data_IF_841803624058
#
_entry.id   IF_841803624058
#
_cell.length_a   1.000
_cell.length_b   1.000
_cell.length_c   1.000
_cell.angle_alpha   90.00
_cell.angle_beta   90.00
_cell.angle_gamma   90.00
#
_symmetry.space_group_name_H-M   'P 1'
#
loop_
_entity.id
_entity.type
_entity.pdbx_description
1 polymer ?
#
# COMPACT_ATOMS: atom_id res chain seq x y z
N UNK A 1 16.34 -22.79 21.07
CA UNK A 1 17.02 -22.21 19.93
C UNK A 1 17.80 -20.84 20.59
N UNK A 2 19.04 -21.09 19.50
CA UNK A 2 20.30 -19.80 19.95
C UNK A 2 19.97 -18.82 19.11
N UNK A 3 19.92 -17.29 19.33
CA UNK A 3 19.97 -16.13 18.65
C UNK A 3 21.22 -15.22 18.84
N UNK A 4 21.89 -15.00 17.83
CA UNK A 4 22.75 -14.22 17.76
C UNK A 4 22.30 -12.74 17.62
N UNK A 5 22.83 -11.58 18.86
CA UNK A 5 22.73 -10.68 18.52
C UNK A 5 23.37 -10.05 17.99
N UNK A 6 23.41 -7.87 17.44
CA UNK A 6 24.55 -8.20 16.80
C UNK A 6 25.68 -7.28 18.06
N UNK A 7 27.08 -6.86 17.85
CA UNK A 7 28.01 -6.91 18.26
C UNK A 7 27.76 -8.22 19.90
N UNK A 8 27.44 -9.26 19.99
CA UNK A 8 27.35 -10.52 20.55
C UNK A 8 28.34 -11.24 19.94
N UNK A 9 29.76 -12.28 20.90
CA UNK A 9 30.41 -13.05 20.65
C UNK A 9 29.54 -14.51 20.79
N UNK A 10 28.95 -14.66 21.51
CA UNK A 10 27.73 -16.09 22.05
C UNK A 10 26.60 -15.87 21.51
N UNK A 11 26.04 -17.23 21.19
CA UNK A 11 24.86 -16.89 20.60
C UNK A 11 23.96 -16.85 22.59
N UNK A 12 22.69 -16.68 22.76
CA UNK A 12 21.62 -16.45 23.80
C UNK A 12 20.83 -17.85 23.28
N UNK A 13 20.13 -18.46 24.49
CA UNK A 13 19.35 -19.78 24.44
C UNK A 13 17.91 -19.02 24.76
N UNK A 14 16.63 -19.45 23.65
CA UNK A 14 15.40 -18.70 23.90
C UNK A 14 14.91 -19.76 23.98
N UNK A 15 13.38 -20.42 24.46
CA UNK A 15 12.29 -21.22 24.21
C UNK A 15 11.85 -21.11 22.60
N UNK A 16 11.78 -19.58 22.71
CA UNK A 16 10.49 -18.96 21.40
C UNK A 16 10.92 -18.01 21.08
N UNK A 17 10.96 -17.57 20.00
CA UNK A 17 11.05 -16.00 19.15
C UNK A 17 9.52 -15.93 18.13
N UNK A 18 9.90 -14.38 18.45
CA UNK A 18 9.05 -13.80 17.55
C UNK A 18 9.71 -12.70 16.74
N UNK A 19 9.73 -13.07 15.15
CA UNK A 19 10.29 -12.34 14.01
C UNK A 19 9.17 -11.55 13.87
N UNK A 20 9.45 -10.63 14.14
CA UNK A 20 8.08 -8.85 14.21
C UNK A 20 8.73 -7.61 13.15
N UNK A 21 9.25 -7.71 12.68
CA UNK A 21 10.71 -6.45 11.78
C UNK A 21 9.72 -5.88 11.41
N UNK A 22 8.26 -5.81 11.00
CA UNK A 22 7.41 -5.01 10.47
C UNK A 22 8.03 -4.95 8.96
N UNK A 23 8.05 -3.81 7.78
CA UNK A 23 8.44 -3.85 6.67
C UNK A 23 9.82 -3.91 6.73
N UNK A 24 10.19 -4.78 5.42
CA UNK A 24 11.75 -5.40 5.44
C UNK A 24 12.20 -4.71 3.69
N UNK A 25 13.31 -4.70 3.37
CA UNK A 25 13.77 -3.86 2.35
C UNK A 25 15.37 -5.03 2.41
N UNK A 26 15.08 -6.24 1.63
CA UNK A 26 16.01 -7.06 1.47
C UNK A 26 17.42 -5.89 0.36
N UNK A 27 16.49 -5.23 -0.78
CA UNK A 27 17.56 -4.23 -1.43
C UNK A 27 18.08 -3.24 -1.50
N UNK A 28 18.05 -2.74 0.36
CA UNK A 28 18.48 -1.34 0.94
C UNK A 28 19.92 -1.14 0.66
N UNK A 29 20.89 -2.07 0.49
CA UNK A 29 22.41 -2.12 0.46
C UNK A 29 22.50 -1.55 -1.00
N UNK A 30 21.62 -1.53 -1.83
CA UNK A 30 21.42 -1.07 -3.11
C UNK A 30 21.62 0.54 -3.13
N UNK A 31 21.22 1.27 -1.87
CA UNK A 31 21.08 2.75 -1.97
C UNK A 31 22.33 3.55 -2.45
N UNK A 32 22.06 4.62 -3.49
CA UNK A 32 23.44 5.13 -3.45
C UNK A 32 22.71 6.36 -3.48
N UNK A 33 23.85 7.64 -3.51
CA UNK A 33 23.43 9.19 -3.51
C UNK A 33 22.39 9.76 -4.77
N UNK A 34 22.36 8.61 -5.46
CA UNK A 34 21.41 8.92 -6.93
C UNK A 34 20.13 7.77 -7.02
N UNK A 35 20.08 6.80 -5.96
CA UNK A 35 19.09 5.71 -6.23
C UNK A 35 18.59 5.28 -4.67
N UNK A 36 17.59 5.32 -4.33
CA UNK A 36 16.93 4.48 -3.05
C UNK A 36 15.89 3.79 -3.58
N UNK A 37 16.23 2.27 -3.59
CA UNK A 37 15.25 1.19 -3.41
C UNK A 37 13.78 1.55 -2.66
N UNK A 38 14.28 2.07 -1.48
CA UNK A 38 12.90 2.66 -0.44
C UNK A 38 13.12 3.91 0.37
N UNK A 39 12.22 4.90 0.28
CA UNK A 39 11.99 5.90 1.00
C UNK A 39 12.80 5.71 2.13
N UNK A 40 12.97 4.34 2.96
CA UNK A 40 13.18 3.57 4.02
C UNK A 40 15.04 3.26 3.90
N UNK A 41 14.90 3.33 2.49
CA UNK A 41 16.72 3.36 2.56
C UNK A 41 17.85 4.08 2.76
N UNK A 42 17.33 4.85 4.15
CA UNK A 42 18.48 6.12 4.28
C UNK A 42 17.85 7.46 3.40
N UNK A 43 16.45 7.81 2.79
CA UNK A 43 16.63 9.00 2.33
C UNK A 43 16.21 9.90 3.41
N UNK A 44 15.67 9.77 4.41
CA UNK A 44 16.01 10.59 5.56
C UNK A 44 16.96 11.12 5.96
N UNK A 45 18.43 10.72 6.15
CA UNK A 45 19.65 11.37 6.88
C UNK A 45 20.62 11.74 5.09
N UNK A 46 19.70 11.42 3.84
CA UNK A 46 20.58 11.78 2.69
C UNK A 46 20.78 13.52 3.03
N UNK A 47 21.24 13.65 2.08
CA UNK A 47 21.28 15.37 1.40
C UNK A 47 21.20 14.98 -0.14
N UNK A 48 20.49 15.28 -0.54
CA UNK A 48 19.67 15.42 -2.02
C UNK A 48 19.81 16.65 -2.27
N UNK A 49 20.48 16.89 -3.70
CA UNK A 49 20.53 17.71 -4.60
C UNK A 49 19.47 18.75 -4.92
N UNK A 50 19.31 19.79 -5.74
CA UNK A 50 18.15 20.67 -6.00
C UNK A 50 18.04 20.30 -7.75
N UNK A 51 17.91 19.29 -7.99
CA UNK A 51 17.82 18.39 -9.23
C UNK A 51 16.51 18.20 -9.69
N UNK A 52 16.66 17.28 -10.22
CA UNK A 52 15.64 16.37 -11.44
C UNK A 52 15.09 15.33 -10.55
N UNK A 53 13.86 15.08 -9.22
CA UNK A 53 14.39 13.95 -8.86
C UNK A 53 12.79 12.87 -9.23
N UNK A 54 13.36 12.13 -9.44
CA UNK A 54 11.73 10.97 -10.06
C UNK A 54 11.47 9.98 -9.05
N UNK A 55 10.26 9.85 -9.07
CA UNK A 55 9.78 9.32 -7.72
C UNK A 55 8.40 8.28 -8.25
N UNK A 56 8.94 6.46 -8.40
CA UNK A 56 7.78 5.39 -8.85
C UNK A 56 7.11 5.37 -7.60
N UNK A 57 6.09 6.06 -7.31
CA UNK A 57 4.79 5.81 -6.96
C UNK A 57 3.77 7.56 -6.72
N UNK A 58 2.66 7.05 -6.39
CA UNK A 58 1.41 8.17 -6.42
C UNK A 58 0.47 7.99 -5.32
N UNK A 59 1.34 7.23 -4.05
CA UNK A 59 0.57 6.69 -3.04
C UNK A 59 1.22 7.59 -1.74
N UNK A 60 0.62 7.54 -0.59
CA UNK A 60 1.31 8.55 0.70
C UNK A 60 2.83 8.01 0.96
N UNK A 61 3.15 7.13 0.22
CA UNK A 61 4.46 6.64 0.68
C UNK A 61 5.38 7.64 -0.58
N UNK A 62 4.96 7.78 -1.65
CA UNK A 62 5.82 8.49 -2.57
C UNK A 62 5.74 10.12 -2.22
N UNK A 63 4.02 10.59 -1.71
CA UNK A 63 4.04 11.96 -1.09
C UNK A 63 5.46 12.10 -0.06
N UNK A 64 5.76 10.95 1.29
CA UNK A 64 6.36 11.03 2.47
C UNK A 64 7.72 11.23 1.13
N UNK A 65 8.08 10.63 0.56
CA UNK A 65 9.16 10.76 0.03
C UNK A 65 9.87 12.09 -0.67
N UNK A 66 8.69 12.24 -1.67
CA UNK A 66 8.62 14.36 -1.82
C UNK A 66 9.12 15.36 -0.77
N UNK A 67 8.12 14.59 0.35
CA UNK A 67 7.92 15.31 1.24
C UNK A 67 9.50 15.68 1.92
N UNK A 68 10.29 14.59 2.10
CA UNK A 68 11.80 14.22 2.71
C UNK A 68 12.22 15.10 1.87
N UNK A 69 12.42 15.52 0.31
CA UNK A 69 13.40 16.29 -0.29
C UNK A 69 13.19 17.14 -0.28
N UNK A 70 11.81 17.46 -0.26
CA UNK A 70 11.32 19.17 -0.27
C UNK A 70 11.81 20.13 0.92
N UNK A 71 11.81 19.50 2.33
CA UNK A 71 11.92 20.09 3.55
C UNK A 71 13.28 20.58 3.30
N UNK A 72 14.16 20.20 2.20
CA UNK A 72 15.82 20.61 2.31
C UNK A 72 16.04 21.78 1.46
N UNK A 73 14.95 22.23 0.62
CA UNK A 73 14.71 23.28 -0.15
C UNK A 73 13.48 24.07 -0.35
N UNK A 74 13.09 24.28 0.81
CA UNK A 74 12.01 25.34 1.19
C UNK A 74 11.57 25.00 2.35
N UNK A 75 10.16 25.78 2.32
CA UNK A 75 9.46 26.15 3.88
C UNK A 75 8.07 26.04 3.45
N UNK A 76 7.41 25.35 4.18
CA UNK A 76 5.77 25.53 3.90
C UNK A 76 5.45 26.57 4.97
N UNK A 77 4.79 27.70 3.80
CA UNK A 77 4.29 28.78 4.77
C UNK A 77 2.65 29.02 4.52
N UNK A 78 1.81 28.93 6.30
CA UNK A 78 0.19 28.79 6.36
C UNK A 78 0.22 30.46 6.08
N UNK A 79 -0.53 31.20 4.96
CA UNK A 79 -1.15 32.27 4.46
C UNK A 79 -2.36 32.54 4.47
N UNK A 80 -3.39 32.63 5.69
CA UNK A 80 -5.11 32.15 5.56
C UNK A 80 -5.34 31.25 5.80
N UNK A 81 -6.47 31.45 7.06
CA UNK A 81 -7.03 29.84 7.44
C UNK A 81 -7.27 28.57 6.30
N UNK A 82 -6.42 27.84 6.58
CA UNK A 82 -6.27 26.52 6.19
C UNK A 82 -5.67 26.86 4.44
N UNK A 83 -5.16 27.67 4.02
CA UNK A 83 -4.00 28.29 2.84
C UNK A 83 -2.53 27.76 3.09
N UNK A 84 -1.82 26.77 2.44
CA UNK A 84 -0.38 26.61 2.42
C UNK A 84 0.20 27.03 1.06
N UNK A 85 1.31 27.87 1.31
CA UNK A 85 2.52 27.67 -0.16
C UNK A 85 4.03 27.18 0.42
N UNK A 86 4.13 26.68 -0.34
CA UNK A 86 5.30 26.20 -0.68
C UNK A 86 6.72 27.21 -0.88
N UNK A 87 7.11 28.34 -0.16
CA UNK A 87 8.22 29.01 -0.34
C UNK A 87 9.64 28.43 -0.56
N UNK A 88 10.08 28.48 -2.06
CA UNK A 88 11.27 27.32 -2.44
C UNK A 88 12.60 28.36 -2.06
N UNK A 89 13.63 28.18 -1.52
CA UNK A 89 14.98 28.31 -1.47
C UNK A 89 15.59 29.08 -2.62
N UNK A 90 16.28 30.32 -2.23
CA UNK A 90 16.89 31.03 -3.26
C UNK A 90 17.87 29.83 -4.32
N UNK A 91 18.90 29.21 -3.69
CA UNK A 91 19.94 27.94 -4.25
C UNK A 91 18.89 26.64 -5.08
N UNK A 92 17.55 26.76 -4.51
CA UNK A 92 16.49 25.60 -5.06
C UNK A 92 16.12 25.42 -6.38
N UNK A 93 16.16 26.75 -6.97
CA UNK A 93 15.48 26.99 -8.27
C UNK A 93 15.53 25.68 -9.27
N UNK A 94 16.45 24.39 -9.08
CA UNK A 94 16.47 23.24 -10.22
C UNK A 94 15.56 22.48 -9.83
N UNK A 95 15.33 22.51 -8.35
CA UNK A 95 14.77 21.45 -8.01
C UNK A 95 13.42 21.07 -8.77
N UNK A 96 12.98 20.00 -9.09
CA UNK A 96 12.04 19.61 -9.85
C UNK A 96 11.75 17.92 -9.15
N UNK A 97 10.38 17.70 -9.09
CA UNK A 97 9.94 16.05 -8.80
C UNK A 97 8.84 15.70 -9.51
N UNK A 98 9.33 14.36 -10.31
CA UNK A 98 8.15 13.99 -10.79
C UNK A 98 7.82 12.65 -10.18
N UNK A 99 6.11 12.45 -9.54
CA UNK A 99 5.79 11.54 -9.18
C UNK A 99 5.30 10.44 -10.38
N UNK A 100 5.87 9.65 -10.16
CA UNK A 100 5.40 8.27 -11.83
C UNK A 100 4.16 7.20 -10.93
N UNK A 101 3.92 6.88 -12.15
CA UNK A 101 2.78 5.45 -11.54
C UNK A 101 2.03 5.37 -13.41
N UNK A 102 1.68 3.63 -13.43
CA UNK A 102 1.01 3.22 -14.63
C UNK A 102 -0.31 4.13 -14.43
N UNK A 103 -0.82 4.33 -13.82
CA UNK A 103 -2.16 5.34 -13.91
C UNK A 103 -1.93 6.62 -14.07
N UNK A 104 -1.24 7.05 -13.31
CA UNK A 104 -0.85 8.38 -12.94
C UNK A 104 -2.08 8.99 -12.03
N UNK A 105 -2.69 8.74 -11.42
CA UNK A 105 -3.83 8.60 -10.35
C UNK A 105 -3.47 8.94 -9.05
N UNK A 106 -3.82 9.47 -8.14
CA UNK A 106 -3.64 9.86 -6.71
C UNK A 106 -4.67 8.96 -5.74
N UNK A 107 -4.33 8.67 -4.95
CA UNK A 107 -5.55 8.52 -4.26
C UNK A 107 -6.21 9.40 -3.56
N UNK A 108 -7.45 9.13 -3.54
CA UNK A 108 -8.39 9.71 -2.52
C UNK A 108 -7.83 10.45 -1.74
N UNK A 109 -8.60 11.65 -0.71
CA UNK A 109 -8.33 11.93 0.56
C UNK A 109 -8.85 11.18 1.50
N UNK A 110 -8.36 11.07 2.66
CA UNK A 110 -9.28 10.68 3.72
C UNK A 110 -10.49 11.26 4.11
N UNK A 111 -11.29 10.60 4.83
CA UNK A 111 -12.59 11.04 4.59
C UNK A 111 -13.60 10.43 6.40
N UNK A 112 -14.45 11.15 6.25
CA UNK A 112 -15.15 11.25 7.52
C UNK A 112 -15.95 9.86 8.05
N UNK A 113 -15.74 9.19 8.58
CA UNK A 113 -16.67 7.38 8.84
C UNK A 113 -16.46 7.38 10.04
N UNK A 114 -17.75 6.85 10.45
CA UNK A 114 -18.05 6.89 11.89
C UNK A 114 -17.18 5.75 12.30
N UNK A 115 -16.78 5.48 13.42
CA UNK A 115 -16.34 4.04 14.25
C UNK A 115 -16.82 4.30 15.69
N UNK A 116 -16.87 2.84 15.74
CA UNK A 116 -16.89 1.86 15.17
C UNK A 116 -17.61 1.39 13.91
N UNK A 117 -17.23 1.01 13.03
CA UNK A 117 -17.40 0.25 11.84
C UNK A 117 -19.16 0.17 11.86
N UNK A 118 -19.84 0.62 10.76
CA UNK A 118 -21.26 -0.08 10.61
C UNK A 118 -21.14 -1.20 10.18
N UNK A 119 -22.08 -2.80 10.45
CA UNK A 119 -22.25 -3.81 9.83
C UNK A 119 -22.48 -3.77 8.18
N UNK A 120 -22.08 -4.70 7.40
CA UNK A 120 -22.52 -4.57 6.55
C UNK A 120 -24.29 -5.43 5.99
N UNK A 121 -24.52 -4.74 5.32
CA UNK A 121 -26.00 -5.46 4.97
C UNK A 121 -26.22 -6.85 4.09
N UNK A 122 -25.50 -6.74 3.72
CA UNK A 122 -25.39 -8.09 2.21
C UNK A 122 -24.12 -8.57 2.41
N UNK A 123 -23.08 -8.80 2.20
CA UNK A 123 -21.67 -9.15 2.32
C UNK A 123 -21.41 -9.81 3.98
N UNK A 124 -22.34 -9.91 4.60
CA UNK A 124 -22.18 -9.93 6.01
C UNK A 124 -20.53 -11.06 6.04
N UNK A 125 -20.43 -11.29 7.41
CA UNK A 125 -19.27 -12.37 7.57
C UNK A 125 -20.36 -13.50 7.21
N UNK A 126 -21.35 -14.07 7.56
CA UNK A 126 -21.77 -15.37 7.63
C UNK A 126 -22.24 -15.33 6.26
N UNK A 127 -23.07 -14.20 5.35
CA UNK A 127 -22.93 -14.73 3.70
C UNK A 127 -21.49 -14.62 2.95
N UNK A 128 -20.37 -14.59 3.36
CA UNK A 128 -19.24 -14.44 3.13
C UNK A 128 -18.57 -16.33 3.07
N UNK A 129 -18.96 -16.71 4.62
CA UNK A 129 -18.67 -18.12 5.09
C UNK A 129 -19.41 -18.77 4.28
N UNK A 130 -20.80 -18.55 4.24
CA UNK A 130 -21.26 -19.49 2.95
C UNK A 130 -20.98 -19.74 1.40
N UNK A 131 -20.91 -18.68 0.99
CA UNK A 131 -20.03 -18.81 -0.25
C UNK A 131 -18.79 -19.62 -0.41
N UNK A 132 -17.65 -19.55 0.88
CA UNK A 132 -16.41 -20.07 1.12
C UNK A 132 -17.17 -21.57 1.53
N UNK A 133 -17.76 -22.02 2.20
CA UNK A 133 -18.36 -23.59 2.34
C UNK A 133 -18.99 -24.37 0.98
N UNK A 134 -19.20 -23.38 -0.20
CA UNK A 134 -19.94 -23.73 -1.08
C UNK A 134 -18.54 -24.34 -1.93
N UNK A 135 -17.48 -23.51 -1.63
CA UNK A 135 -16.18 -24.17 -2.50
C UNK A 135 -15.14 -23.46 -3.34
N UNK A 136 -14.26 -23.55 -3.77
CA UNK A 136 -13.36 -22.39 -4.36
C UNK A 136 -13.68 -22.01 -5.94
N UNK A 137 -14.37 -22.88 -6.80
CA UNK A 137 -14.51 -23.06 -8.15
C UNK A 137 -15.77 -22.06 -7.87
N UNK A 138 -15.05 -20.70 -8.58
CA UNK A 138 -16.07 -19.61 -9.03
C UNK A 138 -16.68 -18.74 -7.68
N UNK A 139 -15.87 -18.84 -6.57
CA UNK A 139 -15.76 -18.38 -5.34
C UNK A 139 -15.59 -16.43 -5.70
N UNK A 140 -14.92 -16.22 -6.47
CA UNK A 140 -14.79 -14.87 -6.38
C UNK A 140 -15.57 -14.20 -7.16
N UNK A 141 -16.67 -14.98 -8.52
CA UNK A 141 -17.58 -13.85 -8.73
C UNK A 141 -18.93 -13.96 -8.04
N UNK A 142 -18.67 -15.04 -7.28
CA UNK A 142 -19.96 -15.05 -5.72
C UNK A 142 -19.92 -14.17 -5.45
N UNK A 143 -18.66 -13.83 -4.34
CA UNK A 143 -18.54 -12.80 -3.47
C UNK A 143 -18.39 -11.63 -3.84
N UNK A 144 -18.34 -11.53 -5.83
CA UNK A 144 -18.23 -9.79 -6.50
C UNK A 144 -19.97 -9.81 -6.49
N UNK A 145 -20.68 -10.38 -6.37
CA UNK A 145 -22.17 -10.49 -6.37
C UNK A 145 -22.74 -9.42 -5.26
N UNK A 146 -22.62 -10.02 -3.55
CA UNK A 146 -22.38 -9.58 -2.72
C UNK A 146 -21.79 -8.36 -2.05
N UNK A 147 -21.01 -8.04 -3.42
CA UNK A 147 -20.38 -6.53 -2.82
C UNK A 147 -20.81 -5.94 -3.90
N UNK A 148 -21.52 -6.14 -5.06
CA UNK A 148 -22.20 -5.01 -5.57
C UNK A 148 -23.32 -4.63 -5.15
N UNK A 149 -24.03 -6.14 -4.78
CA UNK A 149 -25.63 -5.36 -4.02
C UNK A 149 -25.48 -4.37 -3.06
N UNK A 150 -24.11 -5.19 -1.71
CA UNK A 150 -23.88 -4.16 -0.78
C UNK A 150 -23.91 -2.75 -1.57
N UNK A 151 -22.82 -2.15 -2.35
CA UNK A 151 -22.63 -1.18 -3.26
C UNK A 151 -24.26 -0.36 -3.34
N UNK A 152 -24.52 -1.32 -4.23
CA UNK A 152 -25.96 -0.75 -4.98
C UNK A 152 -27.05 -0.33 -3.92
N UNK A 153 -26.65 -0.85 -2.32
CA UNK A 153 -27.69 -0.72 -1.36
C UNK A 153 -27.65 0.70 -0.51
N UNK A 154 -25.78 0.64 -0.22
CA UNK A 154 -25.47 1.75 -0.06
C UNK A 154 -25.51 3.33 -0.70
N UNK A 155 -25.46 2.96 -2.09
CA UNK A 155 -25.15 4.21 -2.73
C UNK A 155 -25.92 4.11 -4.12
N UNK A 156 -27.07 4.04 -4.23
CA UNK A 156 -27.66 3.79 -5.59
C UNK A 156 -27.41 4.69 -6.83
N UNK A 157 -27.06 5.97 -6.14
CA UNK A 157 -26.76 6.95 -7.14
C UNK A 157 -26.13 6.96 -8.10
N UNK A 158 -25.01 6.74 -7.22
CA UNK A 158 -23.48 6.18 -7.04
C UNK A 158 -23.15 4.96 -8.31
N UNK A 159 -23.85 3.91 -7.28
CA UNK A 159 -24.01 2.45 -8.58
C UNK A 159 -24.79 2.79 -9.74
N UNK A 160 -25.91 3.69 -9.62
CA UNK A 160 -26.46 3.84 -11.57
C UNK A 160 -25.65 4.44 -12.21
N UNK A 161 -25.03 5.60 -11.81
CA UNK A 161 -23.72 6.84 -12.65
C UNK A 161 -22.58 5.28 -12.82
N UNK A 162 -22.08 4.55 -12.21
CA UNK A 162 -21.43 3.56 -12.84
C UNK A 162 -22.09 2.68 -13.54
N UNK A 163 -22.45 2.30 -13.30
CA UNK A 163 -24.06 1.14 -14.56
C UNK A 163 -23.75 0.02 -13.48
N UNK A 164 -23.52 0.11 -12.56
CA UNK A 164 -22.61 -1.00 -11.52
C UNK A 164 -23.54 -2.54 -12.13
N UNK A 165 -24.76 -3.06 -12.45
CA UNK A 165 -25.49 -3.68 -12.75
C UNK A 165 -24.95 -4.68 -14.15
N UNK A 166 -24.13 -3.40 -14.43
CA UNK A 166 -23.63 -4.17 -16.19
C UNK A 166 -21.90 -4.62 -16.17
N UNK A 167 -21.85 -4.34 -14.69
CA UNK A 167 -20.42 -4.73 -14.29
C UNK A 167 -20.19 -6.29 -13.45
N UNK A 168 -18.79 -6.59 -13.87
CA UNK A 168 -18.18 -8.13 -13.25
C UNK A 168 -17.14 -8.00 -12.40
N UNK A 169 -16.15 -8.78 -11.65
CA UNK A 169 -15.24 -8.50 -10.54
C UNK A 169 -14.06 -8.08 -11.78
N UNK A 170 -13.91 -8.54 -12.54
CA UNK A 170 -12.69 -8.15 -14.16
C UNK A 170 -12.35 -6.70 -14.55
N UNK A 171 -14.01 -6.00 -14.88
CA UNK A 171 -13.87 -4.55 -15.21
C UNK A 171 -14.67 -4.16 -14.43
N UNK A 172 -15.13 -4.14 -13.19
CA UNK A 172 -15.05 -3.07 -12.30
C UNK A 172 -14.08 -2.23 -11.71
N UNK A 173 -12.86 -2.32 -11.45
CA UNK A 173 -11.80 -1.49 -11.64
C UNK A 173 -11.80 -0.97 -12.64
N UNK A 174 -11.78 -0.68 -13.20
CA UNK A 174 -11.84 0.09 -14.93
C UNK A 174 -12.88 0.79 -14.50
N UNK A 175 -14.11 0.89 -14.32
CA UNK A 175 -14.96 1.62 -14.48
C UNK A 175 -14.71 2.55 -12.84
N UNK A 176 -14.34 2.31 -12.11
CA UNK A 176 -13.66 2.68 -10.49
C UNK A 176 -12.93 3.75 -11.07
N UNK A 177 -11.70 3.05 -11.77
CA UNK A 177 -10.91 4.67 -11.72
C UNK A 177 -11.68 5.53 -13.00
N UNK A 178 -12.38 5.28 -13.96
CA UNK A 178 -12.22 5.71 -15.19
C UNK A 178 -12.68 7.36 -15.05
N UNK A 179 -13.75 7.87 -13.80
CA UNK A 179 -13.69 9.03 -13.86
C UNK A 179 -12.44 10.17 -13.26
N UNK A 180 -11.65 9.49 -12.87
CA UNK A 180 -10.30 10.15 -11.66
C UNK A 180 -9.17 9.91 -13.11
N UNK A 181 -9.55 9.40 -13.87
CA UNK A 181 -8.76 8.87 -15.12
C UNK A 181 -8.59 10.04 -16.10
N UNK A 182 -10.15 10.35 -16.11
CA UNK A 182 -10.36 11.73 -17.39
C UNK A 182 -10.12 13.22 -16.99
N UNK A 183 -9.97 13.13 -15.21
CA UNK A 183 -9.80 15.11 -15.09
C UNK A 183 -8.30 14.88 -14.92
N UNK A 184 -7.83 16.17 -15.14
CA UNK A 184 -6.01 16.70 -14.33
C UNK A 184 -6.40 16.36 -12.97
N UNK A 185 -5.49 14.96 -12.45
CA UNK A 185 -4.91 14.82 -11.16
C UNK A 185 -5.00 16.04 -10.02
N UNK A 186 -4.26 17.11 -10.29
CA UNK A 186 -4.50 18.36 -9.64
C UNK A 186 -6.10 18.91 -8.96
N UNK A 187 -6.47 18.99 -10.36
CA UNK A 187 -7.61 19.56 -10.46
C UNK A 187 -8.68 18.49 -9.26
N UNK A 188 -8.38 17.32 -9.97
CA UNK A 188 -9.23 16.51 -9.15
C UNK A 188 -9.21 16.11 -7.21
N UNK A 189 -7.17 16.10 -7.63
CA UNK A 189 -7.24 16.85 -5.78
C UNK A 189 -7.96 17.75 -4.81
N UNK A 190 -7.87 18.96 -5.61
CA UNK A 190 -8.47 19.84 -5.05
C UNK A 190 -9.79 20.00 -4.73
N UNK A 191 -10.38 18.87 -5.54
CA UNK A 191 -11.96 19.10 -5.84
C UNK A 191 -12.54 17.92 -4.64
N UNK A 192 -11.44 16.99 -4.11
CA UNK A 192 -11.91 16.03 -3.35
C UNK A 192 -11.34 16.72 -2.03
N UNK A 193 -9.76 17.12 -2.00
CA UNK A 193 -9.71 17.61 -0.70
C UNK A 193 -11.27 18.80 -0.15
N UNK A 194 -11.70 19.55 -0.85
CA UNK A 194 -12.57 20.26 -0.63
C UNK A 194 -14.24 19.85 -0.33
N UNK A 195 -14.22 18.67 -1.02
CA UNK A 195 -15.36 17.60 -0.86
C UNK A 195 -15.23 17.05 0.81
N UNK A 196 -14.05 16.70 0.96
CA UNK A 196 -13.68 15.71 2.56
C UNK A 196 -13.80 16.92 3.71
N UNK A 197 -13.28 17.87 3.60
CA UNK A 197 -12.86 19.42 4.55
C UNK A 197 -14.48 19.50 4.74
N UNK A 198 -15.55 19.53 3.68
CA UNK A 198 -16.68 20.19 4.33
C UNK A 198 -17.64 18.77 5.00
N UNK A 199 -17.13 17.84 4.52
CA UNK A 199 -17.93 16.71 5.10
C UNK A 199 -17.87 16.33 6.34
N UNK A 200 -16.09 16.35 6.65
CA UNK A 200 -15.58 16.25 7.73
C UNK A 200 -16.04 17.19 8.93
N UNK A 201 -16.49 18.38 8.58
CA UNK A 201 -17.33 19.86 9.77
C UNK A 201 -18.55 19.44 9.17
N UNK A 202 -19.29 18.58 8.89
CA UNK A 202 -20.68 17.94 9.09
C UNK A 202 -21.24 16.70 9.54
N UNK A 203 -19.59 15.95 10.03
CA UNK A 203 -19.59 14.17 9.96
C UNK A 203 -19.98 13.64 8.68
N UNK A 204 -20.39 14.09 7.58
CA UNK A 204 -20.76 13.10 6.83
C UNK A 204 -19.78 12.63 5.91
N UNK A 205 -20.22 10.59 5.84
CA UNK A 205 -19.91 10.19 4.92
C UNK A 205 -20.02 10.16 3.46
N UNK A 206 -19.21 9.31 2.56
CA UNK A 206 -19.36 9.33 1.55
C UNK A 206 -19.76 7.87 1.05
N UNK A 207 -21.22 7.27 0.66
CA UNK A 207 -21.53 6.15 1.25
C UNK A 207 -20.81 4.87 0.13
N UNK A 208 -20.22 5.21 -1.16
CA UNK A 208 -19.93 3.95 -1.53
C UNK A 208 -18.48 3.75 -0.99
N UNK A 209 -17.78 4.72 -0.77
CA UNK A 209 -16.01 4.71 0.00
C UNK A 209 -16.41 4.45 0.94
N UNK A 210 -17.06 4.26 1.94
CA UNK A 210 -17.77 3.94 2.89
C UNK A 210 -17.74 2.56 3.50
N UNK A 211 -18.60 2.05 2.15
CA UNK A 211 -19.01 0.45 2.17
C UNK A 211 -17.36 -0.07 1.49
N UNK A 212 -16.84 0.19 0.70
CA UNK A 212 -15.67 -0.14 -0.11
C UNK A 212 -14.56 -0.49 1.36
N UNK A 213 -14.57 0.61 1.84
CA UNK A 213 -13.77 0.56 3.32
C UNK A 213 -13.96 -0.31 4.01
N UNK A 214 -15.51 -0.62 4.45
CA UNK A 214 -15.98 -1.94 5.31
C UNK A 214 -16.12 -3.56 4.38
N UNK A 215 -16.11 -3.20 3.58
CA UNK A 215 -15.94 -4.52 2.36
C UNK A 215 -14.34 -4.91 2.36
N UNK A 216 -13.45 -3.97 2.24
CA UNK A 216 -12.36 -4.87 2.53
C UNK A 216 -11.77 -5.93 3.71
N UNK A 217 -11.92 -5.61 4.48
CA UNK A 217 -11.75 -6.25 6.04
C UNK A 217 -12.49 -7.46 5.53
N UNK A 218 -14.09 -7.78 5.02
CA UNK A 218 -14.89 -8.74 4.86
C UNK A 218 -14.32 -9.39 3.77
N UNK A 219 -14.02 -8.89 2.74
CA UNK A 219 -13.59 -9.81 1.44
C UNK A 219 -12.09 -10.09 1.56
N UNK A 220 -11.58 -9.74 2.64
CA UNK A 220 -10.30 -10.51 3.31
C UNK A 220 -10.29 -11.79 3.05
N UNK A 221 -11.10 -12.20 4.28
CA UNK A 221 -10.87 -13.45 4.31
C UNK A 221 -11.57 -14.97 3.48
N UNK A 222 -11.89 -14.77 1.99
CA UNK A 222 -12.20 -15.40 1.12
C UNK A 222 -10.63 -15.56 0.58
N UNK A 223 -9.49 -14.82 1.18
CA UNK A 223 -8.49 -14.85 -0.01
C UNK A 223 -7.69 -16.13 0.25
N UNK A 224 -7.24 -16.97 1.33
CA UNK A 224 -7.09 -18.64 1.19
C UNK A 224 -7.51 -19.46 0.48
N UNK A 225 -9.19 -19.03 0.17
CA UNK A 225 -9.96 -20.38 -0.22
C UNK A 225 -9.92 -19.65 -1.91
N UNK A 226 -9.56 -18.57 -2.34
CA UNK A 226 -9.17 -18.43 -3.89
C UNK A 226 -8.23 -19.74 -4.76
N UNK A 227 -8.94 -20.02 -5.84
CA UNK A 227 -7.62 -20.69 -6.42
C UNK A 227 -6.82 -20.14 -6.97
N UNK A 228 -5.35 -20.77 -8.32
CA UNK A 228 -4.74 -19.64 -8.08
C UNK A 228 -5.12 -18.72 -9.42
N UNK A 229 -6.23 -19.21 -10.43
CA UNK A 229 -6.95 -18.38 -10.97
C UNK A 229 -7.68 -17.20 -10.92
N UNK A 230 -8.67 -17.09 -9.97
CA UNK A 230 -9.72 -16.18 -9.12
C UNK A 230 -8.26 -15.43 -8.46
N UNK A 231 -7.26 -15.83 -7.27
CA UNK A 231 -6.50 -14.90 -6.72
C UNK A 231 -6.25 -14.21 -7.86
N UNK A 232 -5.24 -14.22 -8.81
CA UNK A 232 -4.81 -13.37 -9.65
C UNK A 232 -5.70 -12.49 -10.31
N UNK A 233 -7.29 -12.77 -10.79
CA UNK A 233 -8.31 -11.95 -11.02
C UNK A 233 -8.25 -11.42 -10.04
N UNK A 234 -8.26 -11.45 -8.38
CA UNK A 234 -8.86 -10.59 -7.20
C UNK A 234 -7.68 -9.81 -7.41
N UNK A 235 -6.27 -9.88 -7.34
CA UNK A 235 -5.24 -9.43 -7.10
C UNK A 235 -4.92 -8.32 -8.13
N UNK A 236 -5.55 -8.37 -9.25
CA UNK A 236 -5.59 -7.47 -10.70
C UNK A 236 -6.72 -6.26 -10.33
N UNK A 237 -7.47 -7.13 -9.99
CA UNK A 237 -9.22 -6.32 -9.55
C UNK A 237 -9.18 -5.88 -8.11
N UNK A 238 -10.58 -6.31 -7.65
CA UNK A 238 -10.67 -5.33 -6.60
C UNK A 238 -9.74 -5.12 -5.37
N UNK A 239 -8.95 -6.36 -5.53
CA UNK A 239 -7.83 -5.55 -4.78
C UNK A 239 -7.51 -4.20 -4.38
N UNK A 240 -6.90 -3.91 -6.11
CA UNK A 240 -6.63 -2.46 -6.40
C UNK A 240 -7.22 -1.31 -5.63
N UNK A 241 -8.86 -2.06 -5.96
CA UNK A 241 -10.01 -0.96 -5.72
C UNK A 241 -10.24 -0.81 -4.08
N UNK A 242 -9.73 -1.92 -2.88
CA UNK A 242 -9.59 -1.76 -2.15
C UNK A 242 -8.68 -1.42 -1.63
N UNK A 243 -7.42 -1.31 -1.49
CA UNK A 243 -6.01 -0.48 -1.68
C UNK A 243 -6.39 0.86 -1.94
N UNK A 244 -6.71 1.27 -2.60
CA UNK A 244 -7.09 2.51 -3.74
C UNK A 244 -7.91 3.23 -2.10
N UNK A 245 -9.06 2.78 -1.77
CA UNK A 245 -10.06 3.31 -0.69
C UNK A 245 -9.06 3.10 0.62
N UNK A 246 -8.56 2.43 1.20
CA UNK A 246 -8.31 1.81 2.08
C UNK A 246 -6.79 2.81 2.41
N UNK A 247 -6.10 2.99 1.74
CA UNK A 247 -4.61 3.71 1.60
C UNK A 247 -5.07 5.06 1.78
N UNK A 248 -6.10 5.48 1.83
CA UNK A 248 -6.63 7.03 1.40
C UNK A 248 -5.55 8.16 1.67
N UNK A 249 -5.21 9.43 1.60
CA UNK A 249 -3.90 9.95 1.80
C UNK A 249 -4.54 11.46 2.94
N UNK A 250 -4.26 11.52 3.80
CA UNK A 250 -4.77 12.55 4.69
C UNK A 250 -4.91 13.59 4.15
N UNK A 251 -4.98 14.86 4.33
CA UNK A 251 -5.61 16.00 3.47
C UNK A 251 -4.61 17.14 3.90
N UNK A 252 -3.64 16.73 5.04
CA UNK A 252 -2.63 17.92 4.86
C UNK A 252 -1.35 17.17 4.21
N UNK A 253 -1.79 16.27 3.76
CA UNK A 253 -0.46 15.61 2.43
C UNK A 253 -0.72 16.23 1.22
N UNK A 254 -2.49 16.12 1.13
CA UNK A 254 -2.72 16.61 0.03
C UNK A 254 -2.62 18.14 -0.25
N UNK A 255 -2.82 18.94 0.70
CA UNK A 255 -2.74 20.38 0.79
C UNK A 255 -1.19 20.72 0.30
N UNK A 256 -0.39 20.15 1.20
CA UNK A 256 1.79 20.16 0.88
C UNK A 256 2.14 19.59 -0.93
N UNK A 257 0.82 18.60 -1.44
CA UNK A 257 0.65 18.15 -2.62
C UNK A 257 0.56 19.75 -3.71
N UNK A 258 -0.28 20.10 -3.34
CA UNK A 258 -1.23 21.06 -4.32
C UNK A 258 -0.10 22.70 -3.96
N UNK A 259 0.43 22.88 -2.76
CA UNK A 259 1.06 23.90 -2.75
C UNK A 259 2.62 23.47 -3.49
N UNK A 260 3.38 22.55 -3.40
CA UNK A 260 4.20 22.09 -4.63
C UNK A 260 3.78 22.06 -6.35
N UNK A 261 2.62 21.41 -6.04
CA UNK A 261 1.75 22.03 -7.51
C UNK A 261 1.67 23.56 -7.85
N UNK A 262 1.34 24.12 -6.88
CA UNK A 262 1.14 26.17 -7.34
C UNK A 262 2.76 26.36 -7.49
N UNK A 263 3.43 26.28 -6.61
CA UNK A 263 5.04 26.50 -6.59
C UNK A 263 5.87 26.02 -8.21
N UNK A 264 5.45 24.93 -8.89
CA UNK A 264 5.82 24.54 -10.03
C UNK A 264 7.27 23.30 -9.74
N UNK A 265 6.70 23.08 -8.46
CA UNK A 265 8.37 21.81 -7.84
C UNK A 265 7.63 20.69 -8.11
N UNK A 266 6.38 20.08 -8.47
CA UNK A 266 5.72 19.05 -8.40
C UNK A 266 4.82 18.35 -9.86
N UNK A 267 5.17 17.38 -10.06
CA UNK A 267 4.32 17.09 -11.57
C UNK A 267 3.95 15.57 -11.40
N UNK A 268 3.36 15.21 -12.21
CA UNK A 268 2.62 13.33 -12.06
C UNK A 268 2.81 13.17 -13.16
N UNK A 269 3.04 11.98 -13.32
CA UNK A 269 3.49 11.44 -15.31
C UNK A 269 2.83 9.75 -15.03
N UNK A 270 2.30 9.49 -15.75
CA UNK A 270 1.11 8.58 -16.13
C UNK A 270 2.07 7.52 -16.68
N UNK A 271 2.87 6.69 -16.55
CA UNK A 271 3.94 5.81 -16.74
C UNK A 271 3.18 4.62 -18.08
N UNK A 272 1.73 4.54 -17.76
CA UNK A 272 1.71 3.55 -18.77
C UNK A 272 2.18 1.96 -18.67
N UNK A 273 1.53 0.73 -19.35
CA UNK A 273 1.75 -0.48 -19.20
C UNK A 273 3.45 -0.68 -19.59
N UNK A 274 3.42 0.46 -20.67
CA UNK A 274 4.94 -0.28 -21.46
C UNK A 274 5.89 1.16 -21.27
N UNK A 275 6.55 0.94 -20.17
CA UNK A 275 7.51 1.70 -19.67
C UNK A 275 8.68 0.82 -19.58
N UNK A 276 10.48 1.45 -19.74
CA UNK A 276 11.46 0.93 -19.35
C UNK A 276 12.21 1.90 -18.26
N UNK A 277 13.02 1.36 -17.42
CA UNK A 277 13.61 2.24 -16.23
C UNK A 277 14.69 1.70 -16.48
N UNK A 278 15.83 2.23 -16.92
CA UNK A 278 17.69 2.51 -16.76
C UNK A 278 18.25 2.96 -15.74
N UNK A 279 18.95 1.95 -14.63
CA UNK A 279 19.49 2.52 -13.87
C UNK A 279 20.92 2.96 -14.13
N UNK A 280 21.34 3.85 -13.85
CA UNK A 280 23.16 4.19 -14.20
C UNK A 280 23.50 4.85 -12.95
N UNK A 281 24.99 4.72 -12.85
CA UNK A 281 25.90 5.19 -11.71
C UNK A 281 25.50 6.94 -10.78
N UNK A 282 24.92 7.63 -11.71
CA UNK A 282 24.56 9.20 -11.31
C UNK A 282 23.23 9.46 -11.73
N UNK A 283 22.39 8.64 -12.21
CA UNK A 283 20.97 9.12 -12.86
C UNK A 283 20.20 7.77 -13.20
N UNK A 284 18.99 7.98 -13.77
CA UNK A 284 18.08 7.26 -13.77
C UNK A 284 17.52 7.62 -15.14
N UNK A 285 17.00 6.86 -16.25
CA UNK A 285 16.48 6.90 -17.13
C UNK A 285 15.19 6.18 -17.50
N UNK A 286 14.25 7.03 -17.82
CA UNK A 286 12.45 6.18 -17.51
C UNK A 286 12.65 6.69 -19.39
N UNK A 287 11.81 5.58 -20.44
CA UNK A 287 11.76 5.60 -20.89
C UNK A 287 9.78 5.21 -21.77
N UNK A 288 9.24 6.26 -21.78
CA UNK A 288 7.82 5.67 -22.07
C UNK A 288 7.22 6.74 -23.00
N UNK A 289 6.58 6.20 -23.80
CA UNK A 289 5.72 6.37 -24.92
C UNK A 289 6.67 7.56 -25.41
N UNK A 290 7.79 6.93 -26.22
CA UNK A 290 8.35 7.55 -27.04
C UNK A 290 9.17 8.55 -26.34
N UNK A 291 9.07 8.91 -25.28
CA UNK A 291 9.24 9.97 -24.38
C UNK A 291 10.87 9.63 -23.57
N UNK A 292 11.87 9.93 -23.22
CA UNK A 292 12.97 9.97 -22.73
C UNK A 292 12.83 10.85 -21.43
N UNK A 293 13.12 10.67 -20.26
CA UNK A 293 13.15 11.43 -18.83
C UNK A 293 14.45 10.61 -18.14
N UNK A 294 15.29 11.79 -17.77
CA UNK A 294 16.50 11.29 -17.05
C UNK A 294 16.55 12.37 -15.80
N UNK A 295 16.50 11.44 -14.72
CA UNK A 295 16.66 11.98 -13.22
C UNK A 295 17.57 12.05 -12.34
N UNK A 296 18.05 12.77 -11.59
CA UNK A 296 19.50 12.69 -10.76
C UNK A 296 19.58 12.38 -9.66
N UNK A 297 18.51 11.92 -9.53
CA UNK A 297 17.93 10.78 -8.00
C UNK A 297 16.83 10.31 -8.09
N UNK A 298 16.65 8.91 -8.11
CA UNK A 298 15.61 8.41 -8.73
C UNK A 298 15.47 7.72 -6.92
N UNK A 299 13.68 7.65 -6.65
CA UNK A 299 12.87 7.13 -5.19
C UNK A 299 12.25 5.84 -5.82
N UNK A 300 12.49 4.73 -5.31
CA UNK A 300 11.17 3.40 -5.59
C UNK A 300 10.36 3.60 -4.22
N UNK A 301 8.77 4.16 -4.27
CA UNK A 301 8.19 4.33 -3.41
C UNK A 301 7.14 3.25 -3.59
N UNK A 302 7.06 2.65 -4.48
CA UNK A 302 6.19 1.18 -4.76
C UNK A 302 6.12 0.72 -3.94
N UNK A 303 6.02 0.38 -2.01
CA UNK A 303 5.73 0.37 -0.73
C UNK A 303 6.05 -1.08 -0.86
N UNK A 304 5.64 -2.00 -0.13
CA UNK A 304 6.43 -3.24 0.58
C UNK A 304 6.15 -4.46 -0.48
N UNK A 305 7.20 -4.95 -0.80
CA UNK A 305 7.10 -6.12 -1.78
C UNK A 305 6.69 -7.67 -0.86
N UNK A 306 6.20 -8.13 -1.36
CA UNK A 306 5.55 -9.63 -1.09
C UNK A 306 7.01 -10.63 -1.18
N UNK A 307 7.55 -11.06 0.08
CA UNK A 307 8.82 -11.95 0.24
C UNK A 307 7.56 -12.68 0.42
N UNK A 308 9.36 -14.26 -0.40
CA UNK A 308 9.58 -15.64 0.21
C UNK A 308 10.64 -16.14 1.48
N UNK A 309 10.40 -17.24 1.45
CA UNK A 309 11.39 -17.99 2.24
C UNK A 309 13.02 -17.78 1.94
N UNK A 310 13.18 -17.71 0.74
CA UNK A 310 14.77 -17.30 0.39
C UNK A 310 14.92 -15.72 0.21
N UNK A 311 14.07 -15.12 0.64
CA UNK A 311 14.35 -13.32 1.46
C UNK A 311 14.04 -13.41 2.86
N UNK A 312 14.50 -14.54 3.36
CA UNK A 312 14.14 -13.71 4.86
C UNK A 312 16.04 -13.58 5.54
N UNK A 313 15.85 -12.94 6.42
CA UNK A 313 17.11 -12.17 6.75
C UNK A 313 17.98 -12.95 7.67
N UNK A 314 17.34 -14.27 7.92
CA UNK A 314 18.16 -15.12 9.24
C UNK A 314 18.26 -16.55 7.78
N UNK A 315 20.12 -16.48 7.86
CA UNK A 315 20.80 -17.28 6.68
C UNK A 315 19.81 -19.18 7.32
N UNK A 316 20.26 -18.71 8.13
CA UNK A 316 19.89 -20.15 8.91
C UNK A 316 18.40 -20.60 8.54
N UNK A 317 17.82 -20.08 8.89
CA UNK A 317 16.52 -20.53 9.08
C UNK A 317 15.82 -20.12 7.56
N UNK A 318 16.25 -19.31 7.04
CA UNK A 318 15.95 -19.39 5.09
C UNK A 318 16.89 -20.95 4.50
N UNK A 319 17.90 -20.95 5.14
CA UNK A 319 18.27 -22.60 4.73
C UNK A 319 17.16 -23.75 4.76
N UNK A 320 16.90 -23.30 6.14
CA UNK A 320 15.69 -24.72 6.61
C UNK A 320 14.49 -24.88 5.71
N UNK A 321 14.16 -23.64 5.66
CA UNK A 321 13.01 -23.26 4.92
C UNK A 321 12.63 -23.95 3.61
N UNK A 322 14.13 -23.43 2.81
CA UNK A 322 14.19 -23.97 1.52
C UNK A 322 14.29 -25.12 1.49
N UNK A 323 15.14 -26.00 2.51
CA UNK A 323 15.62 -27.45 2.63
C UNK A 323 13.77 -28.26 2.81
N UNK A 324 13.49 -27.67 3.32
CA UNK A 324 11.76 -27.80 3.72
C UNK A 324 10.59 -28.06 2.70
N UNK A 325 11.27 -27.43 1.78
CA UNK A 325 10.60 -26.99 0.03
C UNK A 325 9.36 -26.14 0.36
N UNK A 326 9.29 -25.60 1.47
CA UNK A 326 8.76 -23.94 1.40
C UNK A 326 9.14 -23.00 1.64
N UNK A 327 8.44 -22.82 0.11
CA UNK A 327 8.65 -21.53 -1.51
C UNK A 327 8.50 -20.45 -0.14
N UNK A 328 7.11 -20.46 0.37
CA UNK A 328 6.84 -19.24 1.06
C UNK A 328 6.67 -19.71 2.84
N UNK A 329 6.46 -18.69 3.75
CA UNK A 329 6.52 -19.88 5.08
C UNK A 329 5.33 -20.18 5.39
N UNK A 330 4.93 -21.25 5.71
CA UNK A 330 3.58 -21.79 6.49
C UNK A 330 2.88 -21.56 7.72
N UNK A 331 2.18 -20.96 7.93
CA UNK A 331 2.05 -20.27 9.28
C UNK A 331 0.69 -20.94 10.13
N UNK A 332 0.03 -21.31 10.97
CA UNK A 332 -0.79 -21.39 11.95
C UNK A 332 -1.68 -20.04 12.23
N UNK A 333 -2.83 -20.37 12.37
CA UNK A 333 -3.39 -19.15 13.00
C UNK A 333 -2.93 -18.30 14.18
N UNK A 334 -1.94 -18.98 14.42
CA UNK A 334 -1.31 -18.56 15.61
C UNK A 334 0.09 -17.11 14.93
N UNK A 335 -0.11 -17.61 13.62
CA UNK A 335 1.56 -17.04 13.22
C UNK A 335 2.78 -17.74 13.73
N UNK A 336 2.32 -18.78 14.47
CA UNK A 336 3.56 -19.78 14.44
C UNK A 336 3.95 -20.70 13.44
N UNK A 337 5.47 -20.95 12.75
CA UNK A 337 5.88 -21.21 11.73
C UNK A 337 5.12 -23.02 11.98
N UNK A 338 4.79 -23.75 10.87
CA UNK A 338 4.36 -24.86 11.09
C UNK A 338 5.46 -25.95 10.69
N UNK A 339 6.45 -25.58 9.24
CA UNK A 339 7.43 -26.08 9.28
C UNK A 339 8.85 -25.02 8.99
N UNK A 340 9.57 -25.73 9.64
CA UNK A 340 10.54 -27.29 9.44
C UNK A 340 10.40 -27.59 10.44
N UNK A 341 10.68 -28.72 10.70
CA UNK A 341 10.01 -29.38 11.97
C UNK A 341 11.09 -28.88 13.26
N UNK A 342 12.36 -28.14 12.64
CA UNK A 342 13.24 -27.62 14.13
C UNK A 342 13.03 -26.24 14.21
N UNK A 343 11.81 -25.61 14.05
CA UNK A 343 11.31 -24.41 13.77
C UNK A 343 10.14 -24.28 14.49
N UNK A 344 9.24 -25.37 13.99
CA UNK A 344 7.35 -25.20 14.48
C UNK A 344 7.31 -25.75 15.80
N UNK A 345 6.38 -24.45 16.43
CA UNK A 345 6.36 -24.53 17.58
C UNK A 345 7.28 -23.79 18.65
N UNK A 346 8.22 -23.06 17.56
CA UNK A 346 9.41 -22.33 18.61
C UNK A 346 9.29 -20.73 18.07
N UNK A 347 9.14 -20.36 16.31
CA UNK A 347 9.17 -19.27 15.69
C UNK A 347 8.01 -18.84 15.40
N UNK A 348 7.71 -17.82 15.63
CA UNK A 348 6.33 -17.29 15.07
C UNK A 348 7.39 -16.17 14.49
N UNK A 349 6.44 -16.17 12.85
CA UNK A 349 6.93 -14.97 11.73
C UNK A 349 5.79 -13.75 11.42
N UNK A 350 5.18 -12.40 12.36
CA UNK A 350 4.72 -11.87 12.16
C UNK A 350 5.40 -10.57 11.27
N UNK A 351 6.13 -10.53 10.46
CA UNK A 351 6.89 -10.01 9.55
C UNK A 351 5.20 -9.93 8.53
N UNK A 352 5.25 -8.38 8.03
CA UNK A 352 4.10 -7.79 7.13
C UNK A 352 4.77 -8.67 5.84
N UNK A 353 6.08 -8.22 4.68
CA UNK A 353 5.76 -9.08 3.38
C UNK A 353 6.09 -10.31 3.51
N UNK A 354 5.33 -11.34 4.43
CA UNK A 354 5.31 -12.44 4.17
C UNK A 354 4.16 -13.12 4.81
N UNK A 355 3.22 -12.49 5.28
CA UNK A 355 1.94 -12.38 5.36
C UNK A 355 0.91 -11.98 4.64
N UNK A 356 1.22 -10.46 3.46
CA UNK A 356 0.82 -9.94 2.31
C UNK A 356 0.27 -10.97 1.29
N UNK A 357 0.80 -12.23 1.23
CA UNK A 357 0.39 -13.28 0.16
C UNK A 357 -1.17 -13.60 0.45
N UNK A 358 -1.61 -13.69 2.05
CA UNK A 358 -2.40 -14.40 2.48
C UNK A 358 -3.83 -13.71 2.64
N UNK A 359 -3.10 -12.02 3.56
CA UNK A 359 -3.73 -11.08 4.53
C UNK A 359 -3.22 -9.70 3.19
N UNK A 360 -3.74 -9.37 2.39
CA UNK A 360 -3.15 -8.37 1.26
C UNK A 360 -3.38 -6.82 2.27
N UNK A 361 -4.14 -6.71 2.94
CA UNK A 361 -4.34 -5.61 4.02
C UNK A 361 -4.13 -5.77 5.16
N UNK A 362 -3.19 -6.90 5.90
CA UNK A 362 -2.23 -6.99 7.07
C UNK A 362 -1.98 -5.88 7.27
N UNK A 363 -2.01 -4.78 7.12
CA UNK A 363 -1.01 -3.52 7.85
C UNK A 363 -1.92 -2.71 8.74
N UNK A 364 -1.25 -1.93 9.52
CA UNK A 364 -2.07 -1.18 10.85
C UNK A 364 -1.83 -1.38 12.02
N UNK A 365 -2.30 -0.51 12.61
CA UNK A 365 -2.08 -0.78 14.12
C UNK A 365 -2.87 -1.46 14.96
N UNK A 366 -4.00 -1.78 14.58
CA UNK A 366 -5.40 -2.82 15.17
C UNK A 366 -5.19 -3.68 14.58
N UNK A 367 -4.46 -4.36 13.11
CA UNK A 367 -4.16 -5.79 12.73
C UNK A 367 -2.63 -6.19 13.38
N UNK A 368 -1.76 -5.26 13.89
CA UNK A 368 -0.38 -5.38 14.73
C UNK A 368 -0.68 -5.76 16.07
N UNK A 369 -1.65 -5.26 16.68
CA UNK A 369 -2.06 -5.78 18.09
C UNK A 369 -3.33 -7.37 18.05
N UNK A 370 -4.11 -7.51 17.27
CA UNK A 370 -4.81 -8.73 16.79
C UNK A 370 -3.64 -9.63 16.56
N UNK A 371 -2.47 -9.30 15.68
CA UNK A 371 -1.59 -10.69 15.43
C UNK A 371 -0.51 -11.02 16.81
N UNK A 372 -0.27 -9.55 17.54
CA UNK A 372 0.44 -9.92 18.89
C UNK A 372 -0.30 -10.62 19.78
N UNK A 373 -1.92 -10.27 20.06
CA UNK A 373 -2.87 -10.87 20.98
C UNK A 373 -2.43 -12.51 20.56
N UNK A 374 -2.64 -13.21 18.76
CA UNK A 374 -2.66 -14.51 18.95
C UNK A 374 -1.74 -15.01 19.29
N UNK A 375 -0.61 -14.41 18.90
CA UNK A 375 0.68 -15.07 19.07
C UNK A 375 0.94 -15.24 20.80
N UNK A 376 0.79 -14.38 21.40
CA UNK A 376 0.98 -14.72 23.17
C UNK A 376 -0.14 -15.57 23.44
N UNK A 377 -1.15 -15.48 22.87
CA UNK A 377 -2.46 -17.00 23.35
C UNK A 377 -1.60 -17.81 23.02
N UNK A 378 -0.77 -18.40 21.73
CA UNK A 378 -0.12 -19.37 21.83
C UNK A 378 1.17 -19.75 22.21
N UNK A 379 1.36 -19.18 23.08
CA UNK A 379 3.09 -19.14 23.81
C UNK A 379 2.81 -19.21 25.18
N UNK A 380 1.34 -19.11 25.79
CA UNK A 380 0.93 -19.45 27.18
C UNK A 380 0.64 -20.68 27.43
N UNK A 381 -0.47 -21.15 26.21
CA UNK A 381 -0.51 -22.58 25.89
C UNK A 381 0.69 -23.23 25.85
#
# INVERSE_FOLDING_TARGET
>A
MKLWADGMKAAQEFDFAVIATGHVWPDAELATQHYFPSPWSGLLQAKVPAGKIGIMGTSLSAIDAAMAVVVQHGVFVTYDEDKLRFDRAADSHALSITLMSRSGILPEADFYCPIPYEPLAVATPQAIAVEIAAGSPGLLDRIATLVFQELTLADPIWSQRLLLNTLDVDSFPEAYFKDRARYNVFRWAHYNLTQVERHRKKQRTVPWRYTILRLHEAVQEIVPHLDAGDRQRFMNGLCKVFIDNYAAIPPESIRRLLALRDAGVIEILALGHNYKLDMHKQHTVICSAGKRIVFDVFIDARGQRLLQSQDLPFPKLRRQLMVAGEERPALGEDYILLKPDNARGRIALAALPYLMYKQPFVQGITVSAQIGAAIAAAVID
#
